data_IF_745133741282
#
_entry.id   IF_745133741282
#
_cell.length_a   1.000
_cell.length_b   1.000
_cell.length_c   1.000
_cell.angle_alpha   90.00
_cell.angle_beta   90.00
_cell.angle_gamma   90.00
#
_symmetry.space_group_name_H-M   'P 1'
#
loop_
_entity.id
_entity.type
_entity.pdbx_description
1 polymer ?
#
# COMPACT_ATOMS: atom_id res chain seq x y z
N UNK A 1 -7.80 -66.41 -45.01
CA UNK A 1 -7.68 -65.04 -45.12
C UNK A 1 -7.96 -64.03 -44.72
N UNK A 2 -7.95 -63.84 -43.45
CA UNK A 2 -7.58 -62.56 -42.97
C UNK A 2 -8.62 -61.25 -43.36
N UNK A 3 -8.84 -60.20 -42.01
CA UNK A 3 -9.10 -59.09 -41.98
C UNK A 3 -9.66 -58.49 -43.14
N UNK A 4 -10.73 -57.60 -42.70
CA UNK A 4 -11.03 -56.46 -42.28
C UNK A 4 -12.47 -56.51 -41.96
N UNK A 5 -12.93 -57.11 -40.64
CA UNK A 5 -14.22 -56.84 -39.74
C UNK A 5 -13.42 -55.77 -38.31
N UNK A 6 -12.61 -54.88 -38.46
CA UNK A 6 -12.09 -54.02 -37.44
C UNK A 6 -12.49 -52.09 -37.54
N UNK A 7 -12.83 -51.49 -38.29
CA UNK A 7 -13.23 -50.64 -39.31
C UNK A 7 -14.35 -49.61 -38.18
N UNK A 8 -15.34 -50.56 -37.26
CA UNK A 8 -16.59 -50.04 -36.82
C UNK A 8 -16.15 -49.88 -35.06
N UNK A 9 -15.54 -50.08 -34.90
CA UNK A 9 -14.84 -49.99 -33.51
C UNK A 9 -14.20 -49.13 -32.68
N UNK A 10 -13.84 -48.23 -33.96
CA UNK A 10 -12.47 -46.59 -33.81
C UNK A 10 -13.39 -45.65 -33.57
N UNK A 11 -14.36 -45.80 -34.19
CA UNK A 11 -15.35 -44.44 -34.55
C UNK A 11 -16.50 -43.98 -33.40
N UNK A 12 -16.33 -45.08 -32.20
CA UNK A 12 -17.29 -44.69 -31.01
C UNK A 12 -16.37 -44.60 -30.07
N UNK A 13 -15.02 -44.85 -30.07
CA UNK A 13 -13.90 -44.47 -28.80
C UNK A 13 -13.28 -42.94 -29.43
N UNK A 14 -14.24 -42.16 -29.76
CA UNK A 14 -14.07 -40.50 -29.57
C UNK A 14 -15.04 -40.35 -29.50
N UNK A 15 -15.38 -40.47 -27.87
CA UNK A 15 -14.60 -40.70 -27.16
C UNK A 15 -14.75 -39.03 -26.29
N UNK A 16 -15.68 -38.37 -26.17
CA UNK A 16 -16.06 -37.79 -24.72
C UNK A 16 -14.92 -37.35 -24.14
N UNK A 17 -14.18 -36.30 -24.77
CA UNK A 17 -12.50 -35.62 -24.41
C UNK A 17 -12.84 -33.70 -24.55
N UNK A 18 -13.46 -33.13 -23.83
CA UNK A 18 -13.27 -31.35 -23.89
C UNK A 18 -14.26 -30.62 -23.98
N UNK A 19 -15.32 -31.03 -24.20
CA UNK A 19 -16.37 -29.95 -24.50
C UNK A 19 -17.32 -29.35 -23.06
N UNK A 20 -16.22 -30.00 -21.91
CA UNK A 20 -16.84 -29.60 -20.66
C UNK A 20 -15.93 -28.44 -19.99
N UNK A 21 -16.21 -27.14 -20.68
CA UNK A 21 -15.10 -26.60 -20.22
C UNK A 21 -16.08 -24.31 -20.15
N UNK A 22 -17.09 -24.57 -20.85
CA UNK A 22 -17.83 -23.52 -21.63
C UNK A 22 -19.24 -23.31 -21.07
N UNK A 23 -19.46 -24.34 -19.86
CA UNK A 23 -20.54 -23.56 -19.29
C UNK A 23 -20.02 -22.67 -18.01
N UNK A 24 -19.60 -21.62 -17.68
CA UNK A 24 -19.44 -21.01 -16.24
C UNK A 24 -20.45 -21.17 -15.46
N UNK A 25 -20.46 -22.41 -15.19
CA UNK A 25 -21.47 -22.35 -13.73
C UNK A 25 -21.64 -21.11 -12.89
N UNK A 26 -22.04 -20.09 -12.76
CA UNK A 26 -22.56 -18.88 -12.10
C UNK A 26 -22.04 -19.30 -10.16
N UNK A 27 -20.98 -18.80 -10.26
CA UNK A 27 -20.09 -18.97 -8.88
C UNK A 27 -21.26 -18.65 -7.73
N UNK A 28 -22.31 -19.45 -7.82
CA UNK A 28 -23.77 -19.21 -6.49
C UNK A 28 -22.68 -19.70 -5.29
N UNK A 29 -21.49 -18.93 -4.72
CA UNK A 29 -21.35 -19.37 -3.28
C UNK A 29 -20.62 -18.21 -3.08
N UNK A 30 -21.15 -17.61 -2.18
CA UNK A 30 -20.53 -16.37 -1.05
C UNK A 30 -18.65 -16.56 -1.24
N UNK A 31 -17.68 -15.61 -2.05
CA UNK A 31 -16.34 -15.87 -1.85
C UNK A 31 -15.89 -15.34 -0.37
N UNK A 32 -15.36 -16.02 -0.22
CA UNK A 32 -14.09 -15.41 0.88
C UNK A 32 -13.03 -15.15 0.17
N UNK A 33 -12.58 -13.38 0.73
CA UNK A 33 -11.07 -13.17 0.25
C UNK A 33 -10.28 -13.00 1.86
N UNK A 34 -9.50 -13.57 1.72
CA UNK A 34 -8.64 -13.01 3.26
C UNK A 34 -7.56 -12.28 2.89
N UNK A 35 -7.40 -11.02 3.95
CA UNK A 35 -6.95 -9.95 3.48
C UNK A 35 -6.21 -9.63 4.79
N UNK A 36 -4.89 -9.24 4.38
CA UNK A 36 -3.85 -8.99 5.33
C UNK A 36 -3.97 -7.44 5.89
N UNK A 37 -3.44 -7.01 6.97
CA UNK A 37 -3.38 -5.68 7.48
C UNK A 37 -3.01 -5.38 8.85
N UNK A 38 -1.99 -4.29 9.24
CA UNK A 38 -2.01 -3.84 10.16
C UNK A 38 -2.74 -3.12 11.33
N UNK A 39 -3.00 -3.55 12.10
CA UNK A 39 -4.03 -2.53 13.50
C UNK A 39 -3.25 -0.83 12.99
N UNK A 40 -4.32 0.05 14.11
CA UNK A 40 -3.81 1.29 13.73
C UNK A 40 -3.35 1.97 12.58
N UNK A 41 -3.39 1.34 11.84
CA UNK A 41 -3.07 1.97 10.81
C UNK A 41 -4.15 3.08 10.32
N UNK A 42 -4.15 4.24 9.96
CA UNK A 42 -5.68 5.15 9.55
C UNK A 42 -6.50 4.21 8.43
N UNK A 43 -7.61 4.71 8.48
CA UNK A 43 -8.33 4.15 7.80
C UNK A 43 -8.62 2.64 7.09
N UNK A 44 -7.53 1.71 7.11
CA UNK A 44 -7.87 0.16 7.18
C UNK A 44 -8.84 -0.74 7.42
N UNK A 45 -9.22 -0.43 8.97
CA UNK A 45 -10.54 -1.16 9.74
C UNK A 45 -11.84 -0.53 9.32
N UNK A 46 -11.55 0.95 9.29
CA UNK A 46 -13.13 1.58 8.59
C UNK A 46 -13.20 1.01 7.01
N UNK A 47 -12.32 1.17 5.76
CA UNK A 47 -12.80 1.26 4.84
C UNK A 47 -13.11 -0.53 4.51
N UNK A 48 -12.41 -1.67 5.30
CA UNK A 48 -13.53 -3.10 5.56
C UNK A 48 -14.31 -3.18 6.12
N UNK A 49 -14.82 -2.07 7.14
CA UNK A 49 -16.34 -2.40 7.57
C UNK A 49 -16.91 -1.92 6.42
N UNK A 50 -16.88 -0.63 5.95
CA UNK A 50 -17.77 0.17 4.72
C UNK A 50 -17.42 -0.98 3.85
N UNK A 51 -16.69 -1.59 3.43
CA UNK A 51 -16.86 -2.61 2.19
C UNK A 51 -17.38 -3.84 2.52
N UNK A 52 -17.82 -3.94 4.07
CA UNK A 52 -18.15 -5.50 4.50
C UNK A 52 -20.09 -5.36 3.89
N UNK A 53 -19.95 -3.92 4.60
CA UNK A 53 -21.43 -3.04 4.43
C UNK A 53 -22.11 -3.13 3.14
N UNK A 54 -21.53 -2.85 2.32
CA UNK A 54 -21.85 -2.40 0.88
C UNK A 54 -21.63 -3.98 0.04
N UNK A 55 -20.84 -4.93 0.37
CA UNK A 55 -20.94 -6.22 -0.19
C UNK A 55 -21.40 -7.43 0.21
N UNK A 56 -22.92 -7.75 0.54
CA UNK A 56 -23.17 -9.46 0.90
C UNK A 56 -22.51 -10.41 0.20
N UNK A 57 -22.29 -9.77 -0.73
CA UNK A 57 -21.63 -11.70 -1.63
C UNK A 57 -20.24 -11.83 -0.91
N UNK A 58 -19.66 -11.09 -0.93
CA UNK A 58 -18.32 -11.40 -1.01
C UNK A 58 -18.02 -11.14 1.00
N UNK A 59 -17.33 -12.46 1.70
CA UNK A 59 -16.80 -12.35 3.14
C UNK A 59 -15.26 -12.48 3.00
N UNK A 60 -15.18 -11.55 3.91
CA UNK A 60 -14.09 -11.18 4.29
C UNK A 60 -13.42 -11.87 5.95
N UNK A 61 -12.34 -12.59 5.55
CA UNK A 61 -11.29 -13.31 6.43
C UNK A 61 -9.97 -12.49 6.64
N UNK A 62 -10.29 -11.42 7.53
CA UNK A 62 -9.32 -10.05 7.95
C UNK A 62 -8.44 -10.42 9.06
N UNK A 63 -7.23 -10.85 8.74
CA UNK A 63 -5.64 -11.25 9.61
C UNK A 63 -5.34 -9.69 10.15
N UNK A 64 -5.39 -9.68 11.21
CA UNK A 64 -4.72 -8.14 11.37
C UNK A 64 -3.55 -8.80 12.25
N UNK A 65 -2.38 -7.65 12.02
CA UNK A 65 -0.88 -7.95 12.27
C UNK A 65 -0.66 -6.51 14.10
N UNK A 66 -0.13 -6.43 14.87
CA UNK A 66 0.32 -5.54 15.39
C UNK A 66 1.53 -4.55 14.79
N UNK A 67 2.08 -5.55 14.11
CA UNK A 67 3.51 -4.78 13.12
C UNK A 67 3.38 -5.24 11.83
N UNK A 68 4.34 -4.26 11.05
CA UNK A 68 4.26 -4.42 10.06
C UNK A 68 5.61 -5.16 9.75
N UNK A 69 6.16 -5.55 10.45
CA UNK A 69 7.18 -6.64 10.58
C UNK A 69 6.68 -8.02 10.42
N UNK A 70 5.85 -8.42 11.42
CA UNK A 70 4.87 -9.35 11.80
C UNK A 70 4.50 -10.07 10.28
N UNK A 71 3.73 -8.90 9.72
CA UNK A 71 2.69 -9.06 8.20
C UNK A 71 3.84 -9.43 7.20
N UNK A 72 5.00 -8.99 7.06
CA UNK A 72 6.21 -9.18 6.07
C UNK A 72 6.63 -10.46 6.36
N UNK A 73 7.20 -10.98 7.49
CA UNK A 73 7.67 -12.03 7.80
C UNK A 73 6.34 -13.18 7.10
N UNK A 74 5.21 -13.20 7.91
CA UNK A 74 3.96 -13.62 7.36
C UNK A 74 3.56 -13.82 5.98
N UNK A 75 3.78 -12.96 5.55
CA UNK A 75 3.06 -13.27 3.81
C UNK A 75 4.85 -13.25 3.00
N UNK A 76 6.10 -13.20 3.57
CA UNK A 76 6.87 -13.93 3.04
C UNK A 76 7.07 -15.53 2.97
N UNK A 77 6.74 -16.07 4.30
CA UNK A 77 6.40 -17.53 4.48
C UNK A 77 5.71 -17.73 3.62
N UNK A 78 4.09 -17.46 3.56
CA UNK A 78 2.79 -17.72 2.85
C UNK A 78 3.03 -17.85 1.48
N UNK A 79 3.88 -16.41 1.07
CA UNK A 79 3.98 -16.63 -0.60
C UNK A 79 5.12 -17.56 -0.84
N UNK A 80 5.67 -18.22 -0.16
CA UNK A 80 6.66 -19.15 -0.70
C UNK A 80 6.03 -20.77 -0.99
N UNK A 81 5.33 -20.60 -0.06
CA UNK A 81 4.30 -21.86 0.23
C UNK A 81 3.20 -21.94 -0.60
N UNK A 82 2.70 -21.07 -1.05
CA UNK A 82 1.71 -20.53 -2.45
C UNK A 82 0.45 -20.31 -1.47
N UNK A 83 0.19 -19.98 -0.28
CA UNK A 83 -1.30 -19.63 0.26
C UNK A 83 -0.89 -18.59 1.28
N UNK A 84 -0.47 -17.05 0.26
CA UNK A 84 -0.48 -16.21 0.76
C UNK A 84 -1.93 -15.34 0.62
N UNK A 85 -2.17 -14.46 1.21
CA UNK A 85 -3.46 -13.49 0.98
C UNK A 85 -3.79 -13.39 0.19
N UNK A 86 -5.63 -13.23 -0.54
CA UNK A 86 -6.34 -12.31 -1.49
C UNK A 86 -5.65 -10.66 -1.38
N UNK A 87 -5.73 -10.32 -1.04
CA UNK A 87 -5.54 -8.55 -0.66
C UNK A 87 -4.16 -8.45 0.64
N UNK A 88 -3.73 -7.66 0.24
CA UNK A 88 -2.79 -6.89 1.37
C UNK A 88 -3.03 -5.66 1.55
N UNK A 89 -2.82 -4.93 2.65
CA UNK A 89 -2.84 -3.52 3.10
C UNK A 89 -1.56 -3.33 4.21
N UNK A 90 -0.73 -2.35 3.25
CA UNK A 90 0.43 -2.25 4.15
C UNK A 90 0.33 -0.76 3.98
N UNK A 91 1.19 -0.26 5.13
CA UNK A 91 1.39 1.56 4.80
C UNK A 91 3.00 1.65 4.38
N UNK A 92 3.21 2.96 4.35
CA UNK A 92 4.77 3.47 3.99
C UNK A 92 6.09 3.12 4.78
N UNK A 93 5.32 2.63 6.11
CA UNK A 93 6.28 1.64 7.27
C UNK A 93 6.43 0.12 6.69
N UNK A 94 5.77 -0.30 5.51
CA UNK A 94 6.13 -2.12 5.28
C UNK A 94 7.83 -1.79 4.94
N UNK A 95 7.70 -3.16 5.60
CA UNK A 95 9.56 -3.73 5.51
C UNK A 95 9.61 -4.59 3.74
N UNK A 96 8.20 -4.67 3.06
CA UNK A 96 8.45 -5.57 1.88
C UNK A 96 9.04 -4.99 1.16
N UNK A 97 9.97 -5.29 0.51
CA UNK A 97 10.73 -4.90 -1.02
C UNK A 97 9.45 -5.22 -2.10
N UNK A 98 8.78 -3.89 -2.38
CA UNK A 98 7.74 -4.06 -2.58
C UNK A 98 7.96 -4.44 -4.22
N UNK A 99 8.92 -3.44 -4.64
CA UNK A 99 9.22 -3.45 -6.30
C UNK A 99 9.99 -5.05 -6.95
N UNK A 100 10.62 -5.48 -5.58
CA UNK A 100 11.50 -6.85 -6.09
C UNK A 100 10.07 -8.00 -6.03
N UNK A 101 9.27 -7.43 -5.16
CA UNK A 101 7.94 -8.70 -4.66
C UNK A 101 7.04 -8.62 -6.39
N UNK A 102 6.97 -7.44 -6.58
CA UNK A 102 5.98 -7.94 -7.98
C UNK A 102 6.70 -7.70 -9.32
N UNK A 103 8.01 -8.28 -9.33
CA UNK A 103 8.50 -8.82 -10.34
C UNK A 103 8.66 -10.64 -10.34
N UNK A 104 8.70 -10.92 -8.84
CA UNK A 104 8.09 -12.41 -8.85
C UNK A 104 6.72 -12.39 -9.40
N UNK A 105 6.10 -13.63 -10.10
CA UNK A 105 4.72 -13.69 -10.63
C UNK A 105 3.84 -13.57 -9.40
N UNK A 106 4.08 -13.15 -8.03
CA UNK A 106 3.58 -13.64 -6.76
C UNK A 106 2.21 -12.50 -6.81
N UNK A 107 2.32 -11.01 -7.49
CA UNK A 107 1.24 -10.31 -7.27
C UNK A 107 0.43 -10.60 -8.81
N UNK A 108 -0.76 -10.15 -8.96
CA UNK A 108 -1.44 -9.99 -9.86
C UNK A 108 -1.33 -8.58 -10.20
N UNK A 109 -1.05 -8.47 -12.12
CA UNK A 109 -1.40 -7.68 -12.95
C UNK A 109 -2.73 -7.08 -12.70
N UNK A 110 -2.60 -6.09 -12.01
CA UNK A 110 -3.87 -5.25 -11.97
C UNK A 110 -4.54 -4.20 -12.99
N UNK A 111 -3.39 -3.79 -14.27
CA UNK A 111 -3.75 -2.87 -15.24
C UNK A 111 -4.77 -3.44 -16.50
N UNK A 112 -5.22 -4.65 -16.15
CA UNK A 112 -6.74 -5.09 -17.44
C UNK A 112 -8.06 -4.77 -16.60
N UNK A 113 -7.55 -4.68 -15.24
CA UNK A 113 -8.90 -4.17 -14.13
C UNK A 113 -9.13 -3.17 -14.53
N UNK A 114 -8.33 -1.75 -14.31
CA UNK A 114 -8.19 -0.36 -14.46
C UNK A 114 -8.71 -0.22 -15.88
N UNK A 115 -8.36 -0.96 -17.12
CA UNK A 115 -8.41 -0.37 -18.08
C UNK A 115 -10.31 -1.05 -18.16
N UNK A 116 -10.65 -1.37 -17.36
CA UNK A 116 -12.22 -2.42 -17.45
C UNK A 116 -12.73 -1.57 -17.19
N UNK A 117 -12.50 -0.41 -15.86
CA UNK A 117 -13.15 0.27 -14.41
C UNK A 117 -13.95 1.19 -15.16
N UNK A 118 -14.79 1.41 -15.82
CA UNK A 118 -15.36 2.76 -16.36
C UNK A 118 -15.63 3.32 -14.96
N UNK A 119 -15.39 3.47 -13.68
CA UNK A 119 -15.27 4.31 -12.86
C UNK A 119 -14.01 5.28 -12.71
N UNK A 120 -12.95 3.92 -12.94
CA UNK A 120 -11.38 4.71 -12.86
C UNK A 120 -11.16 5.58 -14.17
N UNK A 121 -10.96 6.83 -14.07
CA UNK A 121 -10.58 7.71 -14.90
C UNK A 121 -9.77 8.39 -14.39
N UNK A 122 -8.49 8.62 -15.35
CA UNK A 122 -6.99 8.94 -15.09
C UNK A 122 -7.38 10.66 -14.48
N UNK A 123 -8.41 11.38 -14.67
CA UNK A 123 -8.54 12.69 -14.08
C UNK A 123 -9.18 12.74 -12.94
N UNK A 124 -9.57 11.49 -12.04
CA UNK A 124 -9.85 11.28 -10.62
C UNK A 124 -8.74 11.08 -9.76
N UNK A 125 -7.76 10.68 -10.75
CA UNK A 125 -6.33 10.42 -9.36
C UNK A 125 -5.43 11.42 -9.84
N UNK A 126 -4.42 11.41 -9.23
CA UNK A 126 -3.06 11.89 -9.52
C UNK A 126 -2.28 10.88 -10.15
N UNK A 127 -2.47 11.35 -11.85
CA UNK A 127 -2.09 10.58 -12.72
C UNK A 127 -0.40 10.25 -12.21
N UNK A 128 0.31 11.27 -12.01
CA UNK A 128 1.85 11.29 -11.31
C UNK A 128 2.43 10.29 -10.47
N UNK A 129 1.20 10.20 -9.76
CA UNK A 129 1.38 9.27 -8.35
C UNK A 129 1.09 8.01 -9.29
N UNK A 130 -0.14 7.81 -9.70
CA UNK A 130 0.04 6.13 -10.43
C UNK A 130 1.07 5.52 -11.54
N UNK A 131 1.65 6.71 -12.21
CA UNK A 131 2.36 6.44 -13.45
C UNK A 131 3.61 5.62 -12.71
N UNK A 132 3.96 6.62 -11.82
CA UNK A 132 5.61 6.46 -11.08
C UNK A 132 5.55 4.85 -10.03
N UNK A 133 4.63 4.40 -9.59
CA UNK A 133 4.07 3.56 -8.88
C UNK A 133 4.15 2.07 -9.96
N UNK A 134 3.93 1.80 -10.75
CA UNK A 134 4.13 0.96 -12.09
C UNK A 134 5.80 0.41 -12.16
N UNK A 135 5.65 -0.79 -12.39
CA UNK A 135 7.03 -1.74 -11.86
C UNK A 135 6.79 -2.44 -13.51
N UNK A 136 7.79 -2.20 -14.44
CA UNK A 136 8.05 -2.54 -15.51
C UNK A 136 6.43 -2.44 -16.43
N UNK A 137 6.16 -1.22 -16.46
CA UNK A 137 5.19 -0.54 -16.69
C UNK A 137 3.31 -1.08 -16.53
N UNK A 138 3.68 -2.11 -15.61
CA UNK A 138 2.58 -2.84 -15.14
C UNK A 138 2.23 -2.30 -13.78
N UNK A 139 0.59 -1.98 -13.44
CA UNK A 139 0.02 -1.61 -12.30
C UNK A 139 0.13 -2.83 -11.07
N UNK A 140 0.70 -2.82 -9.90
CA UNK A 140 0.50 -3.97 -9.11
C UNK A 140 0.34 -4.20 -8.03
N UNK A 141 -0.13 -2.41 -7.48
CA UNK A 141 -0.46 -1.73 -6.16
C UNK A 141 -1.01 -0.93 -6.16
N UNK A 142 -2.43 -0.31 -5.41
CA UNK A 142 -3.60 0.44 -5.45
C UNK A 142 -3.12 1.40 -4.48
N UNK A 143 -2.88 3.29 -4.55
CA UNK A 143 -2.67 3.77 -4.01
C UNK A 143 -3.72 4.47 -3.32
N UNK A 144 -3.73 3.74 -1.97
CA UNK A 144 -4.85 4.52 -1.03
C UNK A 144 -4.40 6.57 -0.83
N UNK A 145 -3.46 6.84 -0.19
CA UNK A 145 -3.26 7.70 0.42
C UNK A 145 -1.72 7.79 -0.30
N UNK A 146 -1.38 8.66 -0.21
CA UNK A 146 -0.15 9.66 -0.86
C UNK A 146 0.55 10.53 0.10
N UNK A 147 1.96 11.11 0.90
CA UNK A 147 2.25 11.85 2.27
C UNK A 147 2.94 12.68 1.43
N UNK A 148 3.11 13.99 1.99
CA UNK A 148 3.98 14.71 1.69
C UNK A 148 4.74 15.43 3.02
N UNK A 149 5.84 15.17 3.28
CA UNK A 149 6.74 15.76 4.42
C UNK A 149 6.66 17.55 4.52
N UNK A 150 6.13 17.84 5.00
CA UNK A 150 5.77 19.45 4.95
C UNK A 150 6.46 20.04 6.31
N UNK A 151 6.88 20.96 6.45
CA UNK A 151 7.52 22.19 8.03
C UNK A 151 6.73 23.07 7.81
N UNK A 152 6.15 23.09 9.14
CA UNK A 152 5.67 24.53 9.59
C UNK A 152 6.42 25.01 11.02
N UNK A 153 6.18 26.28 10.87
CA UNK A 153 6.16 27.22 11.75
C UNK A 153 5.76 28.33 12.01
N UNK A 154 5.40 28.43 14.06
CA UNK A 154 4.02 29.32 14.02
C UNK A 154 4.83 31.14 13.50
N UNK A 155 4.44 31.98 13.26
CA UNK A 155 4.57 32.81 12.82
C UNK A 155 5.24 33.57 13.74
N UNK A 156 4.32 33.72 15.14
CA UNK A 156 4.68 34.49 15.70
C UNK A 156 6.08 34.35 16.81
N UNK A 157 6.74 32.78 16.39
CA UNK A 157 8.29 32.12 16.42
C UNK A 157 8.88 32.68 15.79
N UNK A 158 8.65 32.61 14.28
CA UNK A 158 9.50 33.23 13.25
C UNK A 158 9.70 34.67 12.94
N UNK A 159 8.69 35.43 13.47
CA UNK A 159 9.08 37.03 14.27
C UNK A 159 9.82 37.20 15.17
N UNK A 160 9.81 36.58 16.16
CA UNK A 160 10.77 36.54 17.06
C UNK A 160 12.20 35.86 16.91
N UNK A 161 12.15 35.22 16.05
CA UNK A 161 13.36 34.86 15.48
C UNK A 161 13.86 35.37 14.47
N UNK A 162 13.10 36.39 13.62
CA UNK A 162 13.63 37.39 12.42
C UNK A 162 13.99 36.38 11.23
N UNK A 163 13.21 35.44 11.20
CA UNK A 163 13.76 34.26 10.18
C UNK A 163 12.67 35.32 8.77
N UNK A 164 13.55 35.72 7.63
CA UNK A 164 13.61 36.64 6.84
C UNK A 164 12.88 35.40 5.12
N UNK A 165 11.94 35.94 4.34
CA UNK A 165 11.73 34.73 3.49
C UNK A 165 11.14 33.94 3.26
N UNK A 166 10.22 33.78 4.78
CA UNK A 166 8.71 32.74 5.04
C UNK A 166 8.33 32.43 3.81
N UNK A 167 7.93 33.66 3.34
CA UNK A 167 6.73 33.79 1.93
C UNK A 167 7.51 34.02 0.77
N UNK A 168 9.14 33.35 0.53
CA UNK A 168 9.60 33.18 -0.21
C UNK A 168 10.14 31.86 -0.94
N UNK A 169 10.20 31.54 -2.45
CA UNK A 169 11.02 30.14 -2.69
C UNK A 169 12.55 30.23 -1.48
N UNK A 170 12.25 29.31 -0.65
CA UNK A 170 13.89 28.91 0.40
C UNK A 170 14.61 27.87 -0.04
N UNK A 171 16.11 27.43 -0.57
CA UNK A 171 16.32 26.35 -0.49
C UNK A 171 16.57 25.92 0.84
N UNK A 172 16.96 24.13 0.26
CA UNK A 172 16.80 23.37 1.88
C UNK A 172 18.16 23.77 2.66
N UNK A 173 19.06 24.40 2.35
CA UNK A 173 20.27 24.70 2.77
C UNK A 173 19.63 25.81 3.61
N UNK A 174 18.90 27.33 2.95
CA UNK A 174 18.57 28.52 4.13
C UNK A 174 17.52 27.54 5.32
N UNK A 175 16.27 26.91 4.88
CA UNK A 175 15.95 25.97 5.62
C UNK A 175 16.66 25.52 6.61
N UNK A 176 17.57 24.65 6.47
CA UNK A 176 18.04 24.06 7.26
C UNK A 176 18.98 24.97 8.27
N UNK A 177 20.05 26.13 8.06
CA UNK A 177 20.14 27.01 8.54
C UNK A 177 19.35 27.70 9.15
N UNK A 178 18.05 27.96 9.11
CA UNK A 178 16.95 28.68 9.98
C UNK A 178 16.89 27.61 11.15
N UNK A 179 16.74 26.62 11.08
CA UNK A 179 16.84 25.42 11.56
C UNK A 179 17.48 25.46 13.01
N UNK A 180 18.95 25.10 12.67
CA UNK A 180 20.31 25.40 13.36
C UNK A 180 20.05 26.34 13.81
N UNK A 181 20.31 27.63 13.60
CA UNK A 181 19.84 29.09 14.15
C UNK A 181 19.24 28.87 15.64
N UNK A 182 17.75 28.59 15.25
CA UNK A 182 17.21 27.99 16.00
C UNK A 182 17.39 27.34 17.86
N UNK A 183 17.78 26.29 16.82
CA UNK A 183 18.80 25.16 18.14
C UNK A 183 19.21 26.14 18.89
N UNK A 184 20.26 26.44 18.53
CA UNK A 184 21.43 27.33 19.04
C UNK A 184 20.64 28.60 20.11
N UNK A 185 19.77 29.31 19.47
CA UNK A 185 19.37 30.31 20.18
C UNK A 185 18.44 29.80 21.32
N UNK A 186 17.17 28.38 21.33
CA UNK A 186 17.23 28.01 22.69
C UNK A 186 18.33 27.01 23.75
N UNK A 187 19.37 26.56 22.95
CA UNK A 187 20.30 26.05 23.76
C UNK A 187 21.04 27.72 24.50
N UNK A 188 20.62 28.41 24.36
CA UNK A 188 21.53 29.97 25.11
C UNK A 188 20.49 30.02 26.04
N UNK A 189 18.73 29.69 26.21
CA UNK A 189 18.01 29.85 26.53
C UNK A 189 18.17 29.06 28.29
N UNK A 190 18.00 27.68 28.18
CA UNK A 190 18.39 26.84 28.68
C UNK A 190 19.32 27.10 29.61
N UNK A 191 20.29 27.54 29.12
CA UNK A 191 21.49 27.90 30.16
C UNK A 191 21.34 29.19 31.12
N UNK A 192 20.91 30.02 30.60
CA UNK A 192 20.62 30.81 31.21
C UNK A 192 20.14 30.89 32.21
N UNK A 193 18.85 29.48 32.01
CA UNK A 193 17.68 29.53 33.76
C UNK A 193 18.17 28.40 34.41
N UNK A 194 19.25 27.87 33.92
CA UNK A 194 20.12 27.18 35.39
C UNK A 194 21.00 27.14 35.84
N UNK A 195 21.46 28.53 35.87
CA UNK A 195 22.92 29.08 36.15
C UNK A 195 22.74 30.46 36.40
N UNK A 196 21.37 30.89 37.22
CA UNK A 196 21.51 32.12 37.71
C UNK A 196 21.64 30.87 39.32
N UNK A 197 23.08 31.68 40.06
CA UNK A 197 23.41 31.59 41.34
C UNK A 197 22.45 32.99 41.98
N UNK A 198 21.11 32.17 43.14
CA UNK A 198 21.08 32.53 43.86
C UNK A 198 21.86 32.74 44.89
N UNK A 199 22.93 33.71 44.74
CA UNK A 199 24.10 34.17 45.68
C UNK A 199 23.08 36.10 46.18
N UNK A 200 22.37 35.46 47.83
CA UNK A 200 22.17 36.28 48.49
C UNK A 200 23.51 35.85 49.89
N UNK A 201 24.01 37.17 49.65
CA UNK A 201 25.42 37.51 50.51
C UNK A 201 24.05 37.94 51.64
N UNK A 202 24.53 37.69 52.97
CA UNK A 202 23.44 38.20 54.12
C UNK A 202 23.22 37.19 55.17
#
# INVERSE_FOLDING_TARGET
MKIAIVSILVAIAIGITVFTCLVKKPETGVKTLTVYYVKNTAYFEEALTFYKQLNTKIVLNMVAFEKEEELSEKLATDMATGTGPDVILFSDSTTLDVYKSCKGDNFADLSSYFSKDETYTDDKYFKNVIENIKTDGKQYIVPFTFKFTAYGMKKSVADKLQIKNLDSPMTYKDFMNNVLSYQKKLHFKCFERVCRPTYKSW
#
